data_IF_215311439205
#
_entry.id   IF_215311439205
#
_cell.length_a   1.000
_cell.length_b   1.000
_cell.length_c   1.000
_cell.angle_alpha   90.00
_cell.angle_beta   90.00
_cell.angle_gamma   90.00
#
_symmetry.space_group_name_H-M   'P 1'
#
loop_
_entity.id
_entity.type
_entity.pdbx_description
1 polymer ?
#
# COMPACT_ATOMS: atom_id res chain seq x y z
N UNK A 1 -3.72 4.03 -23.20
CA UNK A 1 -2.73 3.34 -21.71
C UNK A 1 -3.46 3.67 -20.64
N UNK A 2 -3.65 2.64 -20.06
CA UNK A 2 -4.56 2.37 -18.74
C UNK A 2 -3.81 3.24 -17.47
N UNK A 3 -4.40 4.29 -16.62
CA UNK A 3 -3.94 5.30 -15.96
C UNK A 3 -4.14 4.76 -14.09
N UNK A 4 -3.38 5.30 -13.36
CA UNK A 4 -3.51 5.25 -12.00
C UNK A 4 -3.44 6.10 -11.22
N UNK A 5 -4.24 6.83 -10.62
CA UNK A 5 -4.41 7.83 -9.33
C UNK A 5 -3.14 7.42 -8.32
N UNK A 6 -2.18 7.74 -8.20
CA UNK A 6 -1.22 7.52 -7.25
C UNK A 6 -0.99 8.33 -5.90
N UNK A 7 -1.65 8.29 -5.17
CA UNK A 7 -1.82 9.27 -3.93
C UNK A 7 -0.94 8.81 -2.57
N UNK A 8 0.17 9.89 -2.46
CA UNK A 8 1.10 9.41 -1.27
C UNK A 8 1.97 10.31 -1.37
N UNK A 9 3.04 10.46 -0.18
CA UNK A 9 4.32 11.23 -0.10
C UNK A 9 4.84 11.18 -1.00
N UNK A 10 5.86 12.09 -1.28
CA UNK A 10 6.92 11.90 -2.48
C UNK A 10 7.83 12.14 -1.39
N UNK A 11 8.73 10.92 -0.99
CA UNK A 11 10.08 11.24 -0.34
C UNK A 11 11.23 11.19 -1.42
N UNK A 12 12.16 12.73 -1.34
CA UNK A 12 12.85 12.39 -2.01
C UNK A 12 14.30 11.82 -1.92
N UNK A 13 14.39 11.04 -0.53
CA UNK A 13 15.54 10.44 -0.70
C UNK A 13 15.04 9.20 0.00
N UNK A 14 15.27 7.69 0.05
CA UNK A 14 14.63 6.91 0.25
C UNK A 14 14.16 6.26 -0.93
N UNK A 15 14.08 4.36 -1.11
CA UNK A 15 12.90 4.06 -1.99
C UNK A 15 11.79 3.25 -1.55
N UNK A 16 11.13 4.14 -0.90
CA UNK A 16 9.41 4.68 -0.93
C UNK A 16 8.54 5.48 -1.12
N UNK A 17 7.03 5.10 -0.97
CA UNK A 17 5.93 5.82 -1.33
C UNK A 17 5.63 6.36 -2.94
N UNK A 18 5.68 7.56 -3.30
CA UNK A 18 5.84 7.45 -4.91
C UNK A 18 7.45 7.35 -4.95
N UNK A 19 8.33 7.06 -4.71
CA UNK A 19 9.87 7.33 -5.60
C UNK A 19 9.81 6.10 -5.52
N UNK A 20 9.27 4.69 -4.93
CA UNK A 20 8.84 3.41 -4.89
C UNK A 20 7.50 3.42 -6.11
N UNK A 21 6.71 3.80 -5.63
CA UNK A 21 5.34 3.61 -6.35
C UNK A 21 5.29 3.90 -8.20
N UNK A 22 6.21 4.92 -8.53
CA UNK A 22 6.15 5.40 -9.75
C UNK A 22 6.75 4.75 -10.89
N UNK A 23 8.05 3.80 -10.52
CA UNK A 23 8.93 3.47 -11.26
C UNK A 23 8.21 1.71 -11.68
N UNK A 24 7.80 1.34 -10.54
CA UNK A 24 7.11 -0.32 -10.67
C UNK A 24 5.47 -0.14 -11.35
N UNK A 25 5.18 0.85 -11.69
CA UNK A 25 3.48 0.86 -11.99
C UNK A 25 3.90 1.20 -13.80
N UNK A 26 4.64 2.26 -13.99
CA UNK A 26 5.55 2.71 -15.29
C UNK A 26 6.45 1.27 -15.72
N UNK A 27 6.83 -0.01 -14.98
CA UNK A 27 7.49 -0.68 -15.97
C UNK A 27 6.24 -1.62 -15.91
N UNK A 28 4.83 -1.97 -15.43
CA UNK A 28 4.18 -2.72 -15.57
C UNK A 28 3.21 -2.23 -16.98
N UNK A 29 3.76 -1.24 -17.72
CA UNK A 29 3.21 -0.38 -18.85
C UNK A 29 1.80 0.24 -18.62
N UNK A 30 1.78 0.86 -17.14
CA UNK A 30 1.05 1.96 -16.80
C UNK A 30 1.28 2.65 -16.53
N UNK A 31 0.48 4.24 -17.25
CA UNK A 31 0.47 5.49 -16.52
C UNK A 31 0.40 5.79 -15.32
N UNK A 32 1.77 6.15 -14.29
CA UNK A 32 1.36 6.58 -13.27
C UNK A 32 0.99 7.96 -12.64
N UNK A 33 -0.07 8.66 -12.61
CA UNK A 33 0.18 9.67 -12.33
C UNK A 33 -0.40 10.46 -10.68
N UNK A 34 0.81 10.99 -9.95
CA UNK A 34 1.20 11.20 -9.06
C UNK A 34 0.04 12.37 -8.11
N UNK A 35 -0.97 12.29 -7.06
CA UNK A 35 -0.76 13.22 -6.27
C UNK A 35 -0.11 13.25 -5.04
N UNK A 36 0.60 13.83 -4.40
CA UNK A 36 1.30 14.64 -3.35
C UNK A 36 0.51 14.60 -1.81
N UNK A 37 0.84 14.53 -1.12
CA UNK A 37 0.59 14.77 0.64
C UNK A 37 1.14 15.57 1.05
N UNK A 38 2.45 14.76 1.01
CA UNK A 38 3.29 15.34 1.48
C UNK A 38 4.53 15.49 0.29
N UNK A 39 5.46 16.70 1.04
CA UNK A 39 7.08 16.49 0.23
C UNK A 39 7.84 16.23 1.21
N UNK A 40 8.79 15.32 1.41
CA UNK A 40 9.48 15.13 2.28
C UNK A 40 11.45 15.49 1.53
N UNK A 41 12.20 15.57 1.81
CA UNK A 41 13.74 15.34 1.77
C UNK A 41 13.65 14.19 1.14
N UNK A 42 13.77 13.14 2.63
CA UNK A 42 14.22 11.82 3.09
C UNK A 42 12.79 11.16 3.64
N UNK A 43 12.86 9.99 3.91
CA UNK A 43 11.90 9.49 4.50
C UNK A 43 12.09 9.43 6.09
N UNK A 44 11.20 9.29 6.71
CA UNK A 44 11.07 9.60 8.25
C UNK A 44 11.54 8.84 9.25
N UNK A 45 12.00 7.87 8.88
CA UNK A 45 13.10 6.54 9.52
C UNK A 45 14.44 7.41 9.89
N UNK A 46 14.66 8.14 8.93
CA UNK A 46 16.13 9.12 9.25
C UNK A 46 15.97 9.93 10.43
N UNK A 47 17.64 10.29 11.07
CA UNK A 47 16.98 11.02 12.60
C UNK A 47 16.80 12.36 11.99
N UNK A 48 16.88 13.18 10.71
CA UNK A 48 15.54 14.71 10.60
C UNK A 48 15.34 14.38 8.96
N UNK A 49 14.93 15.17 8.99
CA UNK A 49 13.86 15.56 7.56
C UNK A 49 13.38 16.81 7.76
N UNK A 50 13.20 17.02 6.22
CA UNK A 50 12.51 18.29 5.98
C UNK A 50 10.98 17.76 5.33
N UNK A 51 10.05 18.40 5.93
CA UNK A 51 8.43 18.28 5.28
C UNK A 51 7.88 19.31 5.12
N UNK A 52 7.43 19.25 3.90
CA UNK A 52 5.82 20.32 3.39
C UNK A 52 4.95 19.51 3.34
N UNK A 53 3.86 19.84 4.34
CA UNK A 53 1.87 19.27 4.12
C UNK A 53 1.24 19.79 2.64
N UNK A 54 1.38 19.08 1.51
CA UNK A 54 0.66 19.56 0.53
C UNK A 54 -0.93 20.02 0.87
N UNK A 55 -1.49 19.40 2.12
CA UNK A 55 -2.95 19.66 1.66
C UNK A 55 -3.62 20.19 1.52
N UNK A 56 -3.36 21.70 1.53
CA UNK A 56 -3.64 23.14 1.08
C UNK A 56 -4.05 23.11 -0.59
N UNK A 57 -2.74 22.64 -1.43
CA UNK A 57 -2.56 22.35 -2.38
C UNK A 57 -3.51 21.36 -3.14
N UNK A 58 -3.46 20.49 -2.43
CA UNK A 58 -4.53 18.97 -3.26
C UNK A 58 -5.65 19.85 -3.78
N UNK A 59 -6.91 20.28 -3.49
CA UNK A 59 -7.84 20.65 -3.79
C UNK A 59 -7.81 21.38 -5.44
N UNK A 60 -6.72 22.35 -5.31
CA UNK A 60 -6.59 22.87 -6.61
C UNK A 60 -5.50 22.05 -8.28
N UNK A 61 -5.20 21.06 -7.06
CA UNK A 61 -4.19 20.30 -7.78
C UNK A 61 -5.38 19.43 -8.84
N UNK A 62 -6.46 18.97 -7.83
CA UNK A 62 -7.43 17.81 -8.18
C UNK A 62 -8.35 18.73 -9.34
N UNK A 63 -8.66 20.25 -8.84
CA UNK A 63 -9.19 20.81 -9.70
C UNK A 63 -8.97 21.04 -11.39
N UNK A 64 -7.55 20.95 -11.15
CA UNK A 64 -7.03 20.88 -12.84
C UNK A 64 -7.01 19.66 -13.44
N UNK A 65 -6.88 18.52 -12.93
CA UNK A 65 -7.81 17.31 -13.23
C UNK A 65 -9.18 17.21 -14.11
N UNK A 66 -9.94 17.66 -12.99
CA UNK A 66 -11.48 17.74 -13.25
C UNK A 66 -11.37 19.02 -14.33
N UNK A 67 -10.71 19.78 -14.67
CA UNK A 67 -11.17 20.56 -15.90
C UNK A 67 -10.63 20.24 -17.24
N UNK A 68 -9.33 19.34 -17.35
CA UNK A 68 -8.76 18.29 -17.93
C UNK A 68 -9.81 17.18 -18.22
N UNK A 69 -10.76 16.73 -17.25
CA UNK A 69 -11.61 15.28 -17.77
C UNK A 69 -10.96 13.97 -17.64
N UNK A 70 -10.22 14.33 -16.75
CA UNK A 70 -8.93 13.03 -16.84
C UNK A 70 -10.30 11.69 -15.96
N UNK A 71 -9.58 10.75 -16.96
CA UNK A 71 -9.95 9.28 -16.23
C UNK A 71 -8.94 8.28 -15.92
N UNK A 72 -8.95 7.59 -14.38
CA UNK A 72 -8.45 6.72 -14.05
C UNK A 72 -9.42 5.38 -14.29
N UNK A 73 -8.15 4.44 -14.31
CA UNK A 73 -8.20 3.31 -13.90
C UNK A 73 -8.16 2.64 -12.99
N UNK A 74 -7.46 2.83 -12.37
CA UNK A 74 -7.16 2.69 -10.84
C UNK A 74 -6.99 4.08 -10.07
N UNK A 75 -7.26 4.18 -8.82
CA UNK A 75 -6.72 5.06 -7.16
C UNK A 75 -6.44 4.04 -6.64
N UNK A 76 -4.91 4.63 -6.66
CA UNK A 76 -3.80 3.84 -5.39
C UNK A 76 -3.65 4.94 -4.12
N UNK A 77 -4.00 4.37 -3.21
CA UNK A 77 -4.01 5.36 -1.64
C UNK A 77 -2.84 4.87 -0.53
N UNK A 78 -1.41 5.29 -0.11
CA UNK A 78 -1.17 5.22 0.97
C UNK A 78 -0.98 6.10 2.06
N UNK A 79 0.29 6.78 2.54
CA UNK A 79 -0.13 7.48 3.36
C UNK A 79 -1.08 9.15 3.13
N UNK A 80 -1.31 9.34 4.18
CA UNK A 80 -2.35 10.68 4.61
C UNK A 80 -1.54 11.38 5.80
N UNK A 81 -0.84 12.41 5.63
CA UNK A 81 -0.57 13.11 6.92
C UNK A 81 -1.85 13.75 7.58
N UNK A 82 -2.98 13.68 7.38
CA UNK A 82 -4.36 14.44 7.92
C UNK A 82 -5.34 14.18 7.82
N UNK A 83 -6.45 14.37 8.84
CA UNK A 83 -7.74 14.00 8.40
C UNK A 83 -8.62 14.91 7.23
N UNK A 84 -8.13 16.11 6.90
CA UNK A 84 -8.25 16.99 5.98
C UNK A 84 -8.21 16.06 4.51
N UNK A 85 -6.68 15.67 4.92
CA UNK A 85 -6.55 14.76 3.97
C UNK A 85 -7.28 13.51 3.20
N UNK A 86 -7.56 12.64 4.26
CA UNK A 86 -9.29 11.38 4.44
C UNK A 86 -10.03 12.29 3.59
N UNK A 87 -10.60 13.01 4.13
CA UNK A 87 -11.89 14.01 3.31
C UNK A 87 -11.13 14.33 1.92
N UNK A 88 -10.45 14.95 1.58
CA UNK A 88 -10.29 15.48 -0.02
C UNK A 88 -10.40 14.01 -0.81
N UNK A 89 -9.51 12.64 0.23
CA UNK A 89 -9.61 11.53 -0.72
C UNK A 89 -10.98 11.18 -1.41
N UNK A 90 -11.70 10.85 -0.15
CA UNK A 90 -13.04 10.67 -0.44
C UNK A 90 -13.93 11.39 -1.37
N UNK A 91 -13.59 12.65 -1.65
CA UNK A 91 -14.64 13.71 -2.45
C UNK A 91 -13.58 13.39 -3.67
N UNK A 92 -12.06 12.54 -3.71
CA UNK A 92 -11.38 12.79 -4.59
C UNK A 92 -12.00 10.98 -5.67
N UNK A 93 -12.49 10.00 -4.44
CA UNK A 93 -13.60 8.57 -4.74
C UNK A 93 -14.37 8.87 -5.99
N UNK A 94 -14.97 9.57 -5.21
CA UNK A 94 -16.81 10.20 -5.37
C UNK A 94 -16.75 10.89 -7.02
N UNK A 95 -15.41 11.64 -7.23
CA UNK A 95 -15.45 12.09 -8.63
C UNK A 95 -14.85 11.43 -9.58
N UNK A 96 -13.72 10.67 -9.39
CA UNK A 96 -13.27 9.79 -10.25
C UNK A 96 -13.20 8.33 -9.86
N UNK A 97 -13.92 7.86 -9.15
CA UNK A 97 -14.09 6.22 -8.91
C UNK A 97 -14.96 5.64 -9.37
N UNK A 98 -15.89 6.11 -9.99
CA UNK A 98 -17.37 5.21 -10.47
C UNK A 98 -16.26 4.18 -11.36
N UNK A 99 -15.62 4.44 -12.20
CA UNK A 99 -15.10 2.88 -12.87
C UNK A 99 -13.98 3.02 -12.64
N UNK A 100 -13.16 3.11 -11.61
CA UNK A 100 -11.97 3.10 -11.23
C UNK A 100 -11.65 1.76 -10.39
N UNK A 101 -10.90 1.18 -10.17
CA UNK A 101 -10.82 0.06 -9.16
C UNK A 101 -9.70 0.71 -7.88
N UNK A 102 -10.55 1.05 -7.01
CA UNK A 102 -10.30 1.59 -5.50
C UNK A 102 -9.33 0.87 -4.52
N UNK A 103 -8.08 1.00 -4.44
CA UNK A 103 -6.94 0.32 -3.55
C UNK A 103 -6.58 1.30 -2.45
N UNK A 104 -7.06 0.99 -1.40
CA UNK A 104 -6.43 1.58 -0.04
C UNK A 104 -5.33 0.81 0.27
N UNK A 105 -4.27 0.93 0.59
CA UNK A 105 -3.28 1.06 1.66
C UNK A 105 -3.38 1.76 2.74
N UNK A 106 -3.99 1.04 4.33
CA UNK A 106 -4.56 1.74 4.97
C UNK A 106 -3.44 2.54 5.98
N UNK A 107 -2.22 2.29 5.78
CA UNK A 107 -1.03 2.96 6.20
C UNK A 107 -1.03 3.95 7.52
N UNK A 108 -1.01 3.58 8.97
CA UNK A 108 -1.38 4.16 10.18
C UNK A 108 -0.44 2.80 11.40
N UNK A 109 -0.11 1.96 10.86
CA UNK A 109 0.51 1.18 12.00
C UNK A 109 1.55 0.40 11.66
N UNK A 110 2.49 -0.52 12.59
CA UNK A 110 3.35 -1.51 12.10
C UNK A 110 3.92 -2.21 14.23
N UNK A 111 3.92 -3.17 13.42
CA UNK A 111 4.41 -4.17 14.54
C UNK A 111 3.68 -3.60 15.96
N UNK A 112 2.42 -3.62 16.16
CA UNK A 112 1.77 -3.31 16.91
C UNK A 112 1.61 -1.86 17.67
N UNK A 113 2.32 -1.29 16.95
CA UNK A 113 2.79 0.71 17.62
C UNK A 113 1.79 1.35 15.96
N UNK A 114 1.19 2.29 16.39
CA UNK A 114 0.79 3.27 15.80
C UNK A 114 1.70 4.24 15.44
N UNK A 115 2.12 4.71 14.40
CA UNK A 115 2.74 5.32 13.97
C UNK A 115 2.77 7.62 14.69
N UNK A 116 3.63 7.79 15.27
CA UNK A 116 3.32 9.00 16.16
C UNK A 116 2.71 10.08 15.08
N UNK A 117 2.74 10.10 13.83
CA UNK A 117 1.62 10.93 13.08
C UNK A 117 0.27 10.77 13.00
N UNK A 118 -0.21 9.85 13.45
CA UNK A 118 -1.57 9.44 13.46
C UNK A 118 -2.14 9.12 14.74
N UNK A 119 -3.10 10.04 14.68
CA UNK A 119 -4.57 10.32 15.59
C UNK A 119 -5.42 9.05 15.63
N UNK A 120 -5.80 8.98 16.59
CA UNK A 120 -7.15 8.14 17.19
C UNK A 120 -8.63 8.25 15.93
N UNK A 121 -8.39 9.59 15.68
CA UNK A 121 -9.50 10.32 14.89
C UNK A 121 -9.13 10.30 13.28
N UNK A 122 -7.61 10.26 13.35
CA UNK A 122 -6.89 10.11 12.01
C UNK A 122 -7.26 8.57 11.82
N UNK A 123 -7.06 7.47 12.56
CA UNK A 123 -7.74 5.83 12.03
C UNK A 123 -8.79 5.70 12.15
N UNK A 124 -9.54 6.63 12.94
CA UNK A 124 -10.98 6.15 12.18
C UNK A 124 -11.49 6.93 10.81
N UNK A 125 -11.42 7.87 10.83
CA UNK A 125 -11.22 8.41 9.11
C UNK A 125 -10.42 7.51 8.41
N UNK A 126 -9.24 7.05 8.22
CA UNK A 126 -8.50 6.07 7.65
C UNK A 126 -9.87 4.50 7.32
N UNK A 127 -10.22 4.21 8.63
CA UNK A 127 -11.19 3.20 8.27
C UNK A 127 -12.46 3.38 7.52
N UNK A 128 -12.95 4.66 7.27
CA UNK A 128 -13.89 5.25 6.52
C UNK A 128 -13.60 4.94 5.28
N UNK A 129 -12.27 5.51 4.93
CA UNK A 129 -11.25 5.55 3.83
C UNK A 129 -11.68 4.32 2.85
N UNK A 130 -11.25 2.96 3.64
CA UNK A 130 -11.62 1.29 4.02
C UNK A 130 -12.67 0.90 3.19
N UNK A 131 -13.86 1.43 3.86
CA UNK A 131 -15.46 1.04 3.17
C UNK A 131 -15.48 1.38 1.86
N UNK A 132 -14.95 2.56 1.05
CA UNK A 132 -14.86 2.97 -0.13
C UNK A 132 -13.89 2.14 -0.99
N UNK A 133 -13.00 1.31 -0.56
CA UNK A 133 -12.20 0.76 -1.55
C UNK A 133 -12.72 -0.58 -1.97
N UNK A 134 -12.45 -1.15 -3.32
CA UNK A 134 -12.13 -2.59 -3.65
C UNK A 134 -11.11 -3.47 -2.61
N UNK A 135 -10.22 -3.11 -2.87
CA UNK A 135 -8.93 -3.53 -2.08
C UNK A 135 -8.00 -3.24 -1.32
N UNK A 136 -7.85 -3.58 -0.03
CA UNK A 136 -7.32 -2.96 0.84
C UNK A 136 -5.91 -3.91 1.73
N UNK A 137 -4.68 -3.45 1.68
CA UNK A 137 -3.53 -4.60 1.79
C UNK A 137 -3.00 -4.10 3.71
N UNK A 138 -3.45 -4.18 4.86
CA UNK A 138 -3.36 -3.80 5.51
C UNK A 138 -2.46 -5.10 6.50
N UNK A 139 -1.30 -4.99 7.13
CA UNK A 139 -0.44 -5.62 7.55
C UNK A 139 -1.34 -5.85 9.08
N UNK A 140 -0.89 -6.83 9.62
CA UNK A 140 -1.57 -7.40 10.88
C UNK A 140 -1.97 -6.63 11.94
N UNK A 141 -0.94 -5.55 12.00
CA UNK A 141 -1.56 -4.18 13.47
C UNK A 141 -3.04 -3.89 12.97
N UNK A 142 -2.71 -3.04 11.19
CA UNK A 142 -3.86 -2.73 10.86
C UNK A 142 -4.81 -3.21 10.85
N UNK A 143 -4.97 -4.20 10.28
CA UNK A 143 -5.99 -5.53 10.38
C UNK A 143 -6.99 -5.55 11.65
N UNK A 144 -5.76 -5.31 12.44
CA UNK A 144 -6.53 -5.23 14.23
C UNK A 144 -6.91 -3.99 14.40
N UNK A 145 -6.42 -2.99 14.28
CA UNK A 145 -7.25 -2.00 14.23
C UNK A 145 -8.40 -1.65 13.81
N UNK A 146 -8.54 -2.31 12.51
CA UNK A 146 -10.00 -1.94 11.76
C UNK A 146 -10.69 -3.03 12.49
N UNK A 147 -10.25 -4.18 12.64
CA UNK A 147 -11.84 -5.01 13.23
C UNK A 147 -11.54 -5.00 15.35
N UNK A 148 -10.75 -3.87 15.45
CA UNK A 148 -10.80 -4.20 16.97
C UNK A 148 -10.47 -5.20 18.00
N UNK A 149 -9.41 -5.96 17.17
CA UNK A 149 -8.68 -7.09 17.77
C UNK A 149 -7.39 -6.75 18.68
N UNK A 150 -7.24 -7.47 19.31
CA UNK A 150 -5.90 -7.66 20.23
C UNK A 150 -4.82 -8.03 19.54
N UNK A 151 -3.94 -6.50 19.23
CA UNK A 151 -2.54 -7.62 18.09
C UNK A 151 -1.70 -8.46 18.98
N UNK A 152 -1.50 -8.25 20.34
CA UNK A 152 -0.43 -9.32 20.60
C UNK A 152 -0.78 -10.53 20.81
N UNK A 153 -2.44 -10.79 21.03
CA UNK A 153 -2.85 -11.97 20.91
C UNK A 153 -2.74 -12.94 19.83
N UNK A 154 -3.30 -11.85 18.44
CA UNK A 154 -3.17 -12.10 17.05
C UNK A 154 -1.85 -12.90 16.73
N UNK A 155 -0.83 -11.87 16.45
CA UNK A 155 0.56 -12.12 16.27
C UNK A 155 1.19 -13.29 17.19
N UNK A 156 0.83 -13.52 18.70
CA UNK A 156 1.73 -14.74 18.86
C UNK A 156 1.15 -15.81 18.68
N UNK A 157 -0.36 -16.15 18.24
CA UNK A 157 -0.43 -17.26 17.77
C UNK A 157 -0.26 -17.29 16.59
N UNK A 158 -0.44 -16.16 15.93
CA UNK A 158 0.24 -16.20 13.87
C UNK A 158 -1.06 -17.72 13.13
N UNK A 159 -2.05 -17.70 13.48
CA UNK A 159 -2.89 -18.42 13.49
C UNK A 159 -3.66 -17.83 11.86
N UNK A 160 -3.30 -18.91 11.01
CA UNK A 160 -4.17 -18.28 9.74
C UNK A 160 -5.17 -18.23 9.43
N UNK A 161 -5.99 -19.20 9.65
CA UNK A 161 -7.15 -19.47 9.71
C UNK A 161 -7.77 -18.32 10.73
N UNK A 162 -7.45 -18.00 11.79
CA UNK A 162 -8.12 -17.02 13.15
C UNK A 162 -7.64 -15.34 12.02
N UNK A 163 -6.67 -15.20 11.52
CA UNK A 163 -6.36 -14.24 10.65
C UNK A 163 -7.38 -14.00 9.43
N UNK A 164 -7.56 -15.08 8.95
CA UNK A 164 -8.29 -14.40 7.87
C UNK A 164 -9.58 -14.54 7.57
N UNK A 165 -10.58 -15.09 9.21
CA UNK A 165 -11.64 -15.05 9.23
C UNK A 165 -11.85 -13.58 9.78
N UNK A 166 -10.70 -13.12 10.81
CA UNK A 166 -10.68 -11.44 11.15
C UNK A 166 -11.17 -10.67 9.64
N UNK A 167 -10.28 -11.19 8.35
CA UNK A 167 -9.88 -10.18 7.69
C UNK A 167 -11.40 -10.57 7.11
N UNK A 168 -11.94 -11.44 6.95
CA UNK A 168 -13.50 -12.24 6.19
C UNK A 168 -14.49 -11.15 6.75
N UNK A 169 -14.42 -10.60 8.03
CA UNK A 169 -15.37 -9.77 9.07
C UNK A 169 -15.36 -8.24 8.08
N UNK A 170 -14.37 -7.98 7.26
CA UNK A 170 -14.15 -6.62 6.47
C UNK A 170 -15.00 -6.59 5.17
N UNK A 171 -15.12 -7.71 4.71
CA UNK A 171 -15.42 -7.61 3.33
C UNK A 171 -17.09 -7.23 2.98
N UNK A 172 -17.28 -6.49 2.37
CA UNK A 172 -18.48 -6.00 1.84
C UNK A 172 -19.22 -6.09 0.55
N UNK A 173 -20.18 -5.78 -0.33
CA UNK A 173 -20.24 -5.62 -1.46
C UNK A 173 -19.44 -4.36 -2.00
N UNK A 174 -18.42 -3.64 -1.96
CA UNK A 174 -17.73 -2.52 -2.42
C UNK A 174 -16.46 -3.09 -2.01
N UNK A 175 -15.89 -3.45 -0.68
CA UNK A 175 -14.81 -4.50 -0.55
C UNK A 175 -14.90 -5.58 -0.62
N UNK A 176 -14.03 -5.67 -1.78
CA UNK A 176 -14.24 -7.41 -2.28
C UNK A 176 -12.73 -8.42 -1.50
N UNK A 177 -11.58 -7.56 -1.54
CA UNK A 177 -10.26 -8.27 -1.03
C UNK A 177 -10.12 -7.49 -0.29
N UNK A 178 -9.16 -8.56 0.91
CA UNK A 178 -8.38 -8.00 2.15
C UNK A 178 -6.78 -8.75 1.74
N UNK A 179 -5.97 -8.01 1.66
CA UNK A 179 -4.76 -8.45 1.62
C UNK A 179 -3.98 -8.77 2.85
N UNK A 180 -4.07 -9.34 3.57
CA UNK A 180 -3.03 -9.33 4.96
C UNK A 180 -1.54 -9.36 4.57
N UNK A 181 -1.06 -8.60 4.86
CA UNK A 181 0.85 -8.74 4.43
C UNK A 181 1.47 -8.79 5.96
N UNK A 182 2.32 -9.47 4.92
CA UNK A 182 3.27 -9.36 6.24
C UNK A 182 3.68 -9.97 7.17
N UNK A 183 2.59 -10.87 7.52
CA UNK A 183 2.65 -12.44 8.18
C UNK A 183 3.80 -13.04 8.46
N UNK A 184 4.46 -13.16 9.53
CA UNK A 184 6.01 -14.00 9.99
C UNK A 184 5.55 -15.22 10.43
N UNK A 185 5.57 -16.53 10.03
CA UNK A 185 5.37 -17.83 10.09
C UNK A 185 6.50 -18.83 9.58
N UNK A 186 7.03 -19.46 10.52
CA UNK A 186 7.78 -20.67 10.48
C UNK A 186 9.05 -20.41 9.66
N UNK A 187 9.84 -18.94 9.44
CA UNK A 187 10.82 -18.34 8.97
C UNK A 187 10.21 -18.13 7.75
N UNK A 188 9.17 -17.94 7.23
CA UNK A 188 8.75 -17.22 6.04
C UNK A 188 8.10 -15.84 6.14
N UNK A 189 7.73 -14.82 5.21
CA UNK A 189 6.44 -14.39 5.32
C UNK A 189 5.46 -15.14 3.95
N UNK A 190 4.29 -14.48 4.36
CA UNK A 190 3.22 -15.13 3.86
C UNK A 190 2.11 -13.82 3.90
N UNK A 191 1.86 -13.47 2.57
CA UNK A 191 1.00 -12.75 2.38
C UNK A 191 -0.74 -13.20 2.23
N UNK A 192 -1.64 -12.56 2.69
CA UNK A 192 -3.19 -13.58 2.68
C UNK A 192 -3.94 -12.99 2.31
N UNK A 193 -4.59 -13.19 0.84
CA UNK A 193 -5.40 -12.91 0.29
C UNK A 193 -7.01 -13.66 0.32
N UNK A 194 -7.79 -12.84 1.01
CA UNK A 194 -8.91 -13.25 1.48
C UNK A 194 -10.14 -12.76 0.78
N UNK A 195 -11.10 -13.57 -0.35
CA UNK A 195 -12.13 -13.04 -1.07
C UNK A 195 -13.37 -13.80 -0.37
N UNK A 196 -14.92 -13.41 -0.76
CA UNK A 196 -15.96 -14.21 -0.84
C UNK A 196 -15.75 -15.78 -1.30
N UNK A 197 -14.99 -16.46 -2.42
CA UNK A 197 -15.34 -17.26 -3.12
C UNK A 197 -13.63 -17.86 -2.13
N UNK A 198 -12.72 -17.61 -1.75
CA UNK A 198 -11.84 -18.16 -1.05
C UNK A 198 -10.45 -17.75 -0.53
N UNK A 199 -9.45 -18.35 -0.05
CA UNK A 199 -8.17 -17.83 0.10
C UNK A 199 -6.73 -18.14 -0.62
N UNK A 200 -6.05 -17.22 -0.93
CA UNK A 200 -5.00 -17.62 -1.23
C UNK A 200 -3.92 -16.75 -0.39
N UNK A 201 -2.41 -17.48 -0.55
CA UNK A 201 -1.59 -17.49 0.59
C UNK A 201 -0.39 -17.28 -0.32
N UNK A 202 0.70 -16.30 -0.59
CA UNK A 202 1.58 -15.94 -1.48
C UNK A 202 2.81 -16.41 0.07
N UNK A 203 3.78 -16.63 -0.04
CA UNK A 203 4.94 -17.02 0.78
C UNK A 203 6.39 -16.49 -0.05
N UNK A 204 6.94 -15.57 0.86
CA UNK A 204 7.73 -15.39 0.19
C UNK A 204 9.29 -16.00 2.15
N UNK A 205 10.90 -15.91 1.29
CA UNK A 205 12.03 -16.70 2.57
C UNK A 205 12.19 -14.88 2.96
N UNK A 206 12.66 -15.18 4.74
CA UNK A 206 12.62 -13.84 5.41
C UNK A 206 14.35 -13.64 5.11
N UNK A 207 14.53 -12.65 4.98
CA UNK A 207 16.11 -12.20 4.53
C UNK A 207 16.19 -10.69 5.53
N UNK A 208 17.07 -10.62 6.45
CA UNK A 208 17.35 -9.88 6.99
C UNK A 208 16.32 -9.01 8.43
N UNK A 209 16.25 -7.81 8.24
CA UNK A 209 15.34 -7.20 8.58
C UNK A 209 13.95 -7.01 7.76
N UNK A 210 13.47 -5.95 8.33
CA UNK A 210 12.46 -4.81 7.41
C UNK A 210 13.13 -4.31 6.78
N UNK A 211 12.83 -3.59 5.54
CA UNK A 211 13.12 -2.24 4.90
C UNK A 211 11.89 -1.34 4.34
N UNK A 212 12.09 0.36 4.37
CA UNK A 212 11.04 0.92 4.05
C UNK A 212 10.75 0.94 2.79
N UNK A 213 9.54 1.46 2.26
CA UNK A 213 8.69 1.08 1.05
C UNK A 213 8.20 0.21 0.54
N UNK A 214 8.36 -1.33 1.61
CA UNK A 214 7.98 -2.76 0.72
C UNK A 214 6.88 -2.94 0.91
N UNK A 215 6.00 -1.83 1.64
CA UNK A 215 4.33 -1.95 1.18
C UNK A 215 4.18 -1.45 -0.16
N UNK A 216 4.60 0.17 0.22
CA UNK A 216 4.55 0.64 -1.71
C UNK A 216 4.48 -0.16 -2.39
N UNK A 217 5.81 -0.38 -2.52
CA UNK A 217 6.18 -1.92 -3.95
C UNK A 217 5.29 -2.67 -3.59
N UNK A 218 4.84 -2.90 -2.78
CA UNK A 218 3.82 -4.45 -3.05
C UNK A 218 2.26 -3.97 -2.99
N UNK A 219 1.75 -3.04 -2.58
CA UNK A 219 0.83 -2.18 -2.99
C UNK A 219 0.37 -1.77 -4.53
N UNK A 220 1.62 -1.10 -5.30
CA UNK A 220 1.87 -0.38 -6.73
C UNK A 220 1.92 -1.70 -7.13
N UNK A 221 2.20 -3.09 -7.33
CA UNK A 221 2.38 -3.80 -7.76
C UNK A 221 1.10 -4.84 -8.30
N UNK A 222 0.27 -4.87 -7.27
CA UNK A 222 -0.72 -5.13 -7.11
C UNK A 222 -1.65 -4.78 -7.70
N UNK A 223 -2.00 -3.36 -7.01
CA UNK A 223 -3.11 -2.28 -7.58
C UNK A 223 -2.56 -2.56 -9.85
N UNK A 224 -1.55 -2.14 -9.99
CA UNK A 224 -0.97 -1.70 -11.61
C UNK A 224 -1.62 -3.38 -12.18
N UNK A 225 -0.84 -4.68 -11.37
CA UNK A 225 -1.78 -5.65 -11.71
C UNK A 225 -2.96 -6.06 -12.37
N UNK A 226 -3.71 -5.73 -11.05
CA UNK A 226 -5.48 -5.94 -10.95
C UNK A 226 -6.21 -4.61 -12.45
N UNK A 227 -5.33 -4.13 -12.15
CA UNK A 227 -5.98 -3.05 -13.28
C UNK A 227 -5.41 -3.47 -14.63
N UNK A 228 -4.70 -3.96 -14.73
CA UNK A 228 -4.32 -4.93 -16.45
C UNK A 228 -5.84 -5.67 -16.11
N UNK A 229 -6.49 -6.19 -15.23
CA UNK A 229 -7.19 -7.56 -15.44
C UNK A 229 -6.57 -8.72 -15.30
N UNK A 230 -5.31 -8.71 -14.36
CA UNK A 230 -5.04 -10.14 -13.75
C UNK A 230 -5.87 -10.59 -12.59
N UNK A 231 -5.81 -12.16 -12.34
CA UNK A 231 -6.70 -12.50 -10.88
C UNK A 231 -5.19 -11.57 -10.03
N UNK A 232 -5.78 -11.39 -9.20
CA UNK A 232 -5.52 -11.19 -7.53
C UNK A 232 -4.35 -11.88 -7.18
N UNK A 233 -4.74 -13.04 -6.94
CA UNK A 233 -3.45 -14.27 -6.72
C UNK A 233 -2.36 -14.06 -7.63
N UNK A 234 -2.67 -13.93 -8.65
CA UNK A 234 -1.60 -13.86 -9.21
C UNK A 234 -0.62 -12.32 -9.12
N UNK A 235 -1.39 -11.32 -8.98
CA UNK A 235 -0.78 -10.30 -8.42
C UNK A 235 -0.06 -10.36 -7.17
N UNK A 236 -0.75 -10.98 -6.43
CA UNK A 236 0.14 -10.72 -4.83
C UNK A 236 1.50 -12.06 -4.65
N UNK A 237 1.33 -12.80 -5.92
CA UNK A 237 2.10 -13.49 -5.82
C UNK A 237 3.47 -12.87 -6.85
N UNK A 238 2.90 -12.04 -8.33
CA UNK A 238 4.60 -11.70 -8.63
C UNK A 238 4.77 -10.19 -7.25
N UNK A 239 3.86 -10.02 -6.87
CA UNK A 239 4.35 -8.65 -5.98
C UNK A 239 5.27 -9.11 -4.70
N UNK A 240 5.25 -10.37 -4.16
CA UNK A 240 5.94 -11.00 -3.23
C UNK A 240 7.15 -11.66 -3.42
N UNK A 241 7.39 -12.26 -4.97
CA UNK A 241 8.61 -12.59 -5.94
C UNK A 241 9.26 -11.47 -5.38
N UNK A 242 8.46 -10.06 -6.30
CA UNK A 242 9.60 -9.31 -6.87
C UNK A 242 10.02 -8.75 -5.32
N UNK A 243 9.56 -8.90 -4.72
CA UNK A 243 9.86 -8.30 -2.92
C UNK A 243 10.85 -9.14 -2.20
N UNK A 244 10.85 -10.38 -2.83
CA UNK A 244 11.67 -11.64 -2.07
C UNK A 244 13.53 -10.99 -2.50
N UNK A 245 13.37 -11.06 -3.90
CA UNK A 245 14.15 -11.15 -4.79
C UNK A 245 15.17 -10.06 -4.60
N UNK A 246 13.85 -8.65 -4.79
CA UNK A 246 14.64 -7.26 -4.10
C UNK A 246 15.49 -7.10 -2.50
N UNK A 247 14.83 -8.03 -1.98
CA UNK A 247 15.30 -7.63 -0.05
C UNK A 247 16.56 -8.87 -0.31
N UNK A 248 16.43 -9.77 -1.07
CA UNK A 248 17.65 -10.83 -0.91
C UNK A 248 19.12 -9.73 -1.34
N UNK A 249 18.78 -8.59 -2.66
CA UNK A 249 19.72 -8.37 -2.83
C UNK A 249 19.89 -7.03 -2.10
N UNK A 250 19.16 -6.69 -1.56
CA UNK A 250 19.48 -5.49 -0.72
C UNK A 250 20.46 -5.85 0.65
N UNK A 251 19.94 -7.34 0.84
CA UNK A 251 20.49 -8.08 2.24
C UNK A 251 21.96 -8.43 1.72
N UNK A 252 22.26 -9.08 0.46
CA UNK A 252 23.86 -8.89 0.33
C UNK A 252 24.68 -7.98 0.54
N UNK A 253 23.91 -7.20 -0.29
CA UNK A 253 24.33 -5.15 -0.64
C UNK A 253 24.56 -4.65 0.92
N UNK A 254 24.06 -5.37 2.05
CA UNK A 254 24.34 -4.50 3.52
C UNK A 254 23.54 -3.29 3.17
N UNK A 255 22.20 -2.79 2.36
CA UNK A 255 21.83 -1.69 2.30
C UNK A 255 21.04 -1.49 3.68
N UNK A 256 21.35 -0.09 3.86
CA UNK A 256 20.58 0.72 5.24
C UNK A 256 18.67 0.34 4.94
N UNK A 257 18.40 -0.08 5.84
CA UNK A 257 16.48 -0.27 5.70
C UNK A 257 16.18 1.00 5.54
N UNK A 258 16.50 1.92 5.94
CA UNK A 258 15.80 3.66 5.79
C UNK A 258 16.21 4.14 4.37
N UNK A 259 17.65 3.44 3.33
CA UNK A 259 17.46 3.66 2.01
C UNK A 259 16.23 2.82 0.98
N UNK A 260 15.67 1.90 2.19
CA UNK A 260 14.65 0.92 1.28
C UNK A 260 15.29 -0.25 0.57
N UNK A 261 14.68 -1.04 -0.58
CA UNK A 261 15.04 -2.43 -1.14
C UNK A 261 15.63 -1.52 -2.38
N UNK A 262 16.88 -2.43 -2.59
CA UNK A 262 17.50 -2.01 -4.15
C UNK A 262 16.63 -2.75 -5.53
N UNK A 263 14.99 -2.58 -5.81
CA UNK A 263 14.57 -2.94 -6.63
C UNK A 263 14.80 -3.30 -7.97
N UNK A 264 15.63 -1.95 -8.39
CA UNK A 264 15.49 -1.37 -9.64
C UNK A 264 16.52 -2.18 -11.06
N UNK A 265 17.00 -3.26 -10.12
CA UNK A 265 17.71 -4.12 -11.07
C UNK A 265 16.92 -5.09 -11.29
N UNK A 266 15.68 -5.40 -10.28
CA UNK A 266 14.22 -6.13 -10.89
C UNK A 266 13.04 -5.90 -11.65
N UNK A 267 13.40 -4.80 -12.23
CA UNK A 267 12.19 -4.12 -12.52
C UNK A 267 11.68 -4.82 -13.99
N UNK A 268 13.01 -5.76 -14.56
CA UNK A 268 12.51 -6.29 -15.36
C UNK A 268 11.96 -7.97 -15.44
N UNK A 269 11.75 -7.87 -14.42
CA UNK A 269 10.57 -8.53 -14.06
C UNK A 269 9.05 -8.49 -14.14
N UNK A 270 8.92 -6.77 -14.08
CA UNK A 270 7.44 -6.57 -14.41
C UNK A 270 7.54 -6.13 -15.74
N UNK A 271 8.48 -6.02 -16.80
CA UNK A 271 8.10 -5.18 -17.70
C UNK A 271 7.54 -7.14 -18.65
N UNK A 272 8.03 -7.72 -18.22
CA UNK A 272 7.92 -9.23 -18.88
C UNK A 272 6.60 -10.02 -17.99
N UNK A 273 5.82 -9.23 -17.17
CA UNK A 273 4.91 -9.89 -16.32
C UNK A 273 3.60 -10.30 -17.23
#
# INVERSE_FOLDING_TARGET
MKKIAVINDLSGFGRCSLSAALPVISALGIEACPLPTAILSNQTGYSSYFCTDFTENMPSYIGEWKKMNVKFDGILTGYLASEKQVDIILDFIENFGENSLVFVDPVMADDGIVYDTYTPKLCEKVKKLTEKANIITPNLTELCIHCGENYEEISRENDIQKISKIATSLLTDTLKTVIVTGIRKGGEIQNITVQKDGIHIAKSKIFGGSYSGTGDLFSSIVCAETVKGKDISQAVTLATEFLQKSIEDSYKENSDRNDGVNFQKKLEMLINA
#
